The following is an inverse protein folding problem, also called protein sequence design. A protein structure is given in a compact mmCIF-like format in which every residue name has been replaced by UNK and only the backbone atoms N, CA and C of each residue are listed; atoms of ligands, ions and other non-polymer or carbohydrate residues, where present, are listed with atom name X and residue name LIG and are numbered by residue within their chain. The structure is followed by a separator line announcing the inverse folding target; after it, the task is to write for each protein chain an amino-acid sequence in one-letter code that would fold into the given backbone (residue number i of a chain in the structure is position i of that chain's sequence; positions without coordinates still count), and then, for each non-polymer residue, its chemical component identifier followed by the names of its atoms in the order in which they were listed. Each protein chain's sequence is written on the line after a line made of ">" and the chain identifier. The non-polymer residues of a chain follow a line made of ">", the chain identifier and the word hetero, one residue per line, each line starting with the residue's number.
data_IF_936324762861
#
_entry.id   IF_936324762861
#
_cell.length_a   1.000
_cell.length_b   1.000
_cell.length_c   1.000
_cell.angle_alpha   90.00
_cell.angle_beta   90.00
_cell.angle_gamma   90.00
#
_symmetry.space_group_name_H-M   'P 1'
#
loop_
_entity.id
_entity.type
_entity.pdbx_description
1 polymer ?
#
# COMPACT_ATOMS: atom_id res chain seq x y z
N UNK A 1 -6.24 0.63 -20.22
CA UNK A 1 -5.00 1.87 -19.34
C UNK A 1 -5.30 0.47 -18.36
N UNK A 2 -3.33 0.17 -18.35
CA UNK A 2 -3.06 -0.85 -17.16
C UNK A 2 -2.72 -0.38 -15.37
N UNK A 3 -2.42 -1.29 -14.86
CA UNK A 3 -2.43 -0.77 -13.65
C UNK A 3 -1.27 0.31 -13.20
N UNK A 4 -0.21 -0.26 -13.80
CA UNK A 4 1.34 0.55 -13.75
C UNK A 4 0.78 2.24 -13.92
N UNK A 5 -0.15 2.34 -15.44
CA UNK A 5 -0.32 3.70 -16.03
C UNK A 5 -1.57 4.39 -15.43
N UNK A 6 -2.54 3.39 -14.45
CA UNK A 6 -3.11 3.81 -13.27
C UNK A 6 -2.40 4.91 -12.27
N UNK A 7 -1.39 4.53 -11.90
CA UNK A 7 -0.54 5.26 -10.77
C UNK A 7 0.34 6.25 -11.73
N UNK A 8 0.75 5.75 -12.70
CA UNK A 8 1.74 6.76 -13.24
C UNK A 8 0.71 7.97 -13.18
N UNK A 9 -0.40 7.91 -13.92
CA UNK A 9 -1.27 9.37 -13.82
C UNK A 9 -1.86 9.90 -12.36
N UNK A 10 -2.02 8.89 -11.39
CA UNK A 10 -2.52 9.86 -9.95
C UNK A 10 -0.92 10.67 -10.23
N UNK A 11 0.17 10.27 -9.82
CA UNK A 11 1.45 10.99 -9.62
C UNK A 11 1.19 12.04 -10.16
N UNK A 12 1.42 12.03 -12.15
CA UNK A 12 1.05 12.94 -12.47
C UNK A 12 0.16 14.49 -12.14
N UNK A 13 -1.28 14.01 -12.05
CA UNK A 13 -2.31 14.19 -12.14
C UNK A 13 -3.33 14.25 -10.66
N UNK A 14 -3.15 14.12 -9.60
CA UNK A 14 -3.54 13.67 -8.46
C UNK A 14 -5.24 14.79 -8.69
N UNK A 15 -5.17 15.93 -8.88
CA UNK A 15 -5.84 16.78 -8.59
C UNK A 15 -7.81 16.35 -9.70
N UNK A 16 -6.88 15.87 -11.28
CA UNK A 16 -7.61 15.17 -12.07
C UNK A 16 -8.66 14.27 -11.36
N UNK A 17 -8.54 13.28 -10.16
CA UNK A 17 -9.10 12.42 -9.39
C UNK A 17 -9.95 13.01 -8.69
N UNK A 18 -9.81 14.33 -7.69
CA UNK A 18 -10.49 14.54 -7.05
C UNK A 18 -10.00 14.73 -5.78
N UNK A 19 -8.72 13.99 -5.92
CA UNK A 19 -7.98 13.95 -4.56
C UNK A 19 -7.13 15.36 -4.12
N UNK A 20 -7.34 15.49 -2.50
CA UNK A 20 -6.73 16.66 -2.20
C UNK A 20 -5.13 16.59 -1.84
N UNK A 21 -4.37 15.62 -1.98
CA UNK A 21 -2.86 15.10 -1.22
C UNK A 21 -3.35 14.83 -0.10
N UNK A 22 -4.33 14.29 0.24
CA UNK A 22 -4.16 14.01 2.06
C UNK A 22 -4.45 12.44 2.08
N UNK A 23 -3.48 11.88 2.38
CA UNK A 23 -3.21 10.48 2.51
C UNK A 23 -4.20 9.21 2.76
N UNK A 24 -5.37 9.79 3.60
CA UNK A 24 -6.54 9.14 3.72
C UNK A 24 -7.76 9.28 2.76
N UNK A 25 -7.65 10.26 1.59
CA UNK A 25 -8.13 10.67 0.51
C UNK A 25 -7.76 9.54 -0.71
N UNK A 26 -6.50 9.81 -1.01
CA UNK A 26 -5.79 9.32 -1.41
C UNK A 26 -5.55 7.06 -1.25
N UNK A 27 -5.94 6.82 -0.30
CA UNK A 27 -6.15 5.61 -0.27
C UNK A 27 -7.06 4.90 -0.11
N UNK A 28 -8.21 5.85 0.35
CA UNK A 28 -10.16 5.17 -0.22
C UNK A 28 -10.37 5.55 -1.80
N UNK A 29 -9.61 6.41 -2.11
CA UNK A 29 -9.68 6.51 -3.83
C UNK A 29 -8.89 5.39 -4.47
N UNK A 30 -8.06 4.80 -4.24
CA UNK A 30 -7.60 3.13 -4.39
C UNK A 30 -8.18 2.17 -3.97
N UNK A 31 -8.76 2.03 -2.68
CA UNK A 31 -9.44 0.88 -2.03
C UNK A 31 -10.73 0.99 -3.24
N UNK A 32 -11.50 2.52 -3.37
CA UNK A 32 -12.25 2.43 -4.69
C UNK A 32 -12.37 1.93 -5.76
N UNK A 33 -11.00 1.99 -6.43
CA UNK A 33 -10.58 1.41 -7.87
C UNK A 33 -10.64 0.03 -7.37
N UNK A 34 -10.16 -0.36 -6.16
CA UNK A 34 -9.48 -1.92 -6.27
C UNK A 34 -10.81 -2.58 -6.38
N UNK A 35 -11.65 -2.29 -5.83
CA UNK A 35 -13.32 -3.08 -5.31
C UNK A 35 -14.06 -3.03 -6.45
N UNK A 36 -13.85 -1.73 -7.69
CA UNK A 36 -14.28 -1.75 -8.52
C UNK A 36 -13.62 -2.50 -9.58
N UNK A 37 -12.42 -3.34 -9.65
CA UNK A 37 -11.67 -4.33 -10.38
C UNK A 37 -11.44 -5.56 -9.97
N UNK A 38 -12.59 -5.66 -8.44
CA UNK A 38 -12.75 -7.07 -8.23
C UNK A 38 -11.75 -7.39 -7.03
N UNK A 39 -11.02 -6.54 -6.72
CA UNK A 39 -9.41 -6.39 -5.68
C UNK A 39 -8.64 -6.93 -6.62
N UNK A 40 -8.59 -6.62 -8.02
CA UNK A 40 -7.06 -7.19 -8.65
C UNK A 40 -6.28 -5.89 -8.94
N UNK A 41 -6.30 -5.13 -8.24
CA UNK A 41 -5.12 -3.92 -8.60
C UNK A 41 -4.35 -4.33 -7.20
N UNK A 42 -4.78 -4.80 -5.85
CA UNK A 42 -4.27 -4.79 -4.75
C UNK A 42 -4.10 -6.15 -3.95
N UNK A 43 -4.74 -7.47 -5.33
CA UNK A 43 -4.15 -8.56 -4.92
C UNK A 43 -2.62 -9.02 -4.33
N UNK A 44 -2.17 -9.52 -3.57
CA UNK A 44 -1.06 -9.72 -2.81
C UNK A 44 -0.31 -8.31 -1.92
N UNK A 45 -1.00 -7.59 -2.05
CA UNK A 45 -0.13 -6.35 -1.22
C UNK A 45 0.40 -6.02 -0.38
N UNK A 46 -0.87 -6.35 0.33
CA UNK A 46 -0.88 -6.45 2.03
C UNK A 46 0.54 -7.32 2.68
N UNK A 47 0.57 -8.69 1.48
CA UNK A 47 1.25 -9.80 1.75
C UNK A 47 2.62 -9.59 1.79
N UNK A 48 2.85 -8.65 0.44
CA UNK A 48 4.13 -7.84 0.04
C UNK A 48 4.52 -6.88 1.11
N UNK A 49 3.69 -6.33 1.49
CA UNK A 49 4.07 -5.25 2.32
C UNK A 49 4.41 -5.64 4.04
N UNK A 50 3.71 -6.87 4.47
CA UNK A 50 4.27 -7.79 5.26
C UNK A 50 5.66 -8.05 5.14
N UNK A 51 5.96 -9.00 3.89
CA UNK A 51 7.17 -9.77 3.81
C UNK A 51 8.29 -8.44 3.49
N UNK A 52 8.02 -7.37 3.04
CA UNK A 52 9.05 -6.23 2.99
C UNK A 52 9.45 -5.54 4.32
N UNK A 53 8.64 -5.72 4.88
CA UNK A 53 8.67 -5.13 6.35
C UNK A 53 9.67 -6.19 7.10
N UNK A 54 9.61 -7.34 6.94
CA UNK A 54 10.26 -8.62 7.81
C UNK A 54 9.85 -8.93 9.04
N UNK A 55 8.66 -8.32 9.08
CA UNK A 55 7.85 -8.81 10.63
C UNK A 55 6.31 -9.06 10.10
N UNK A 56 5.66 -10.02 10.86
CA UNK A 56 4.14 -10.67 11.26
C UNK A 56 3.08 -9.55 11.61
N UNK A 57 2.48 -8.91 10.89
CA UNK A 57 1.85 -7.95 11.45
C UNK A 57 0.15 -8.42 10.86
N UNK A 58 -0.81 -8.15 11.50
CA UNK A 58 -2.17 -7.93 11.29
C UNK A 58 -2.84 -6.91 10.96
N UNK A 59 -2.27 -6.14 10.55
CA UNK A 59 -2.90 -4.84 9.67
C UNK A 59 -3.20 -4.71 8.23
N UNK A 60 -4.09 -4.08 7.68
CA UNK A 60 -4.49 -4.03 5.96
C UNK A 60 -3.46 -2.71 5.93
N UNK A 61 -3.52 -3.21 4.59
CA UNK A 61 -1.92 -2.17 3.49
C UNK A 61 -2.43 -0.94 4.23
N UNK A 62 -3.11 0.38 4.42
CA UNK A 62 -3.52 0.90 4.88
C UNK A 62 -2.63 1.68 6.08
N UNK A 63 -2.51 0.65 6.98
CA UNK A 63 -1.72 0.86 8.28
C UNK A 63 -0.40 0.86 7.81
N UNK A 64 0.06 -0.54 7.25
CA UNK A 64 1.30 -0.87 6.99
C UNK A 64 2.21 -0.01 6.50
N UNK A 65 1.76 0.85 4.82
CA UNK A 65 2.20 2.07 4.65
C UNK A 65 2.79 3.34 5.53
N UNK A 66 1.97 3.62 6.36
CA UNK A 66 2.39 4.65 7.65
C UNK A 66 3.51 4.33 8.30
N UNK A 67 3.60 2.73 8.90
CA UNK A 67 4.64 2.21 9.61
C UNK A 67 5.93 2.26 8.84
N UNK A 68 5.21 1.84 7.22
CA UNK A 68 6.90 1.78 6.51
C UNK A 68 7.56 2.97 6.18
N UNK A 69 7.01 4.28 6.57
CA UNK A 69 7.55 5.28 6.66
C UNK A 69 7.33 5.86 8.13
N UNK A 70 6.73 5.85 8.41
CA UNK A 70 6.76 5.94 10.26
C UNK A 70 6.77 4.64 11.11
N UNK A 71 7.77 3.98 11.45
CA UNK A 71 7.83 2.75 12.05
C UNK A 71 6.91 3.62 13.61
N UNK A 72 7.41 3.97 14.23
CA UNK A 72 6.62 4.12 15.69
C UNK A 72 5.52 4.95 15.98
N UNK A 73 4.72 5.38 14.46
CA UNK A 73 3.51 6.19 14.45
C UNK A 73 2.43 5.70 15.26
N UNK A 74 1.78 6.18 15.83
CA UNK A 74 0.31 5.69 16.29
C UNK A 74 -0.75 5.54 15.15
N UNK A 75 -1.20 4.07 15.47
CA UNK A 75 -2.34 3.82 14.13
C UNK A 75 -4.30 3.82 14.47
N UNK A 76 -4.24 4.27 15.83
CA UNK A 76 -5.94 4.27 16.58
C UNK A 76 -6.54 5.12 15.26
N UNK A 77 -6.04 5.96 15.24
CA UNK A 77 -6.78 7.72 14.73
C UNK A 77 -6.39 7.57 13.29
N UNK A 78 -5.68 6.68 12.52
CA UNK A 78 -4.77 6.97 11.50
C UNK A 78 -5.56 7.28 10.12
N UNK A 79 -7.46 7.33 9.96
CA UNK A 79 -8.27 7.55 9.31
C UNK A 79 -8.46 9.30 9.07
N UNK A 80 -8.24 9.97 10.30
CA UNK A 80 -8.41 11.20 11.11
C UNK A 80 -7.43 12.56 10.07
N UNK A 81 -7.76 13.36 9.62
CA UNK A 81 -6.89 14.26 8.95
C UNK A 81 -6.04 14.73 9.56
N UNK A 82 -6.37 15.01 10.99
CA UNK A 82 -5.37 15.88 12.12
C UNK A 82 -4.30 14.96 12.24
N UNK A 83 -4.22 13.68 11.52
CA UNK A 83 -3.42 12.66 12.35
C UNK A 83 -1.94 12.70 12.04
N UNK A 84 -2.03 13.25 10.30
CA UNK A 84 -1.08 13.70 9.62
C UNK A 84 -0.68 15.65 9.44
N UNK A 85 0.80 15.82 9.67
CA UNK A 85 0.49 17.05 9.15
C UNK A 85 0.50 17.47 7.65
N UNK A 86 0.61 18.78 7.28
CA UNK A 86 0.44 18.53 5.94
C UNK A 86 1.70 18.32 4.98
N UNK A 87 2.32 18.11 5.60
CA UNK A 87 3.71 18.04 5.21
C UNK A 87 3.47 15.93 5.07
N UNK A 88 3.72 15.63 6.12
CA UNK A 88 3.53 14.18 6.12
C UNK A 88 2.24 13.03 5.22
N UNK A 89 1.67 13.97 5.23
CA UNK A 89 0.65 13.69 4.16
C UNK A 89 0.96 13.94 2.75
N UNK A 90 1.77 14.27 2.23
CA UNK A 90 2.46 15.00 1.19
C UNK A 90 3.47 13.55 1.06
N UNK A 91 4.17 13.33 1.82
CA UNK A 91 5.61 12.02 2.43
C UNK A 91 4.92 10.79 1.92
N UNK A 92 3.66 10.69 2.71
CA UNK A 92 2.80 9.46 2.67
C UNK A 92 1.99 9.10 1.53
N UNK A 93 1.86 10.20 0.34
CA UNK A 93 1.09 9.98 -0.65
C UNK A 93 1.77 9.44 -1.50
N UNK A 94 3.12 10.01 -1.72
CA UNK A 94 4.34 9.71 -2.45
C UNK A 94 4.78 8.50 -2.07
N UNK A 95 5.20 7.84 -0.90
CA UNK A 95 5.74 6.43 -0.69
C UNK A 95 4.47 5.38 -0.95
N UNK A 96 3.34 6.00 -0.66
CA UNK A 96 2.35 4.96 -0.96
C UNK A 96 2.55 4.54 -2.27
N UNK A 97 2.30 5.69 -3.15
CA UNK A 97 2.40 5.55 -5.02
C UNK A 97 3.63 4.82 -5.59
N UNK A 98 4.52 5.12 -4.88
CA UNK A 98 6.39 4.38 -4.90
C UNK A 98 6.36 2.69 -4.71
N UNK A 99 5.61 2.47 -3.66
CA UNK A 99 5.36 1.34 -3.06
C UNK A 99 4.58 0.49 -3.79
N UNK A 100 3.04 1.13 -4.52
CA UNK A 100 2.38 0.15 -5.79
C UNK A 100 3.28 0.63 -6.66
N UNK A 101 4.22 1.14 -7.47
CA UNK A 101 4.33 0.52 -9.12
C UNK A 101 5.65 -0.46 -8.51
N UNK A 102 6.33 -0.60 -7.07
CA UNK A 102 7.32 -1.58 -7.03
C UNK A 102 6.88 -2.56 -7.03
N UNK A 103 5.05 -2.65 -6.17
CA UNK A 103 4.39 -4.13 -5.96
C UNK A 103 4.28 -4.63 -7.16
N UNK A 104 3.65 -3.53 -8.19
CA UNK A 104 2.97 -3.95 -9.44
C UNK A 104 4.59 -4.24 -10.12
N UNK A 105 5.71 -3.96 -10.18
CA UNK A 105 6.76 -4.69 -11.11
C UNK A 105 7.15 -6.55 -10.63
N UNK A 106 6.79 -6.65 -9.20
CA UNK A 106 6.84 -7.85 -8.85
C UNK A 106 5.82 -8.78 -8.72
N UNK A 107 4.81 -8.09 -8.87
CA UNK A 107 3.32 -9.00 -9.27
C UNK A 107 3.14 -8.94 -11.17
N UNK A 108 3.93 -8.32 -11.54
CA UNK A 108 4.26 -8.47 -13.07
C UNK A 108 5.33 -9.60 -13.66
N UNK A 109 6.22 -10.31 -12.76
CA UNK A 109 6.70 -11.12 -13.06
C UNK A 109 6.72 -12.23 -12.16
N UNK A 110 6.25 -13.45 -12.83
CA UNK A 110 5.49 -15.01 -11.97
C UNK A 110 6.10 -15.57 -11.04
N UNK A 111 7.28 -15.28 -11.10
CA UNK A 111 8.77 -15.97 -10.32
C UNK A 111 9.25 -15.19 -9.37
N UNK A 112 8.90 -13.66 -9.11
CA UNK A 112 9.18 -13.14 -8.45
C UNK A 112 7.89 -13.31 -7.08
N UNK A 113 6.70 -13.22 -8.07
CA UNK A 113 5.42 -13.16 -7.55
C UNK A 113 5.09 -14.23 -6.01
N UNK A 114 5.58 -15.19 -6.81
CA UNK A 114 5.25 -16.79 -6.04
C UNK A 114 6.48 -16.94 -4.80
N UNK A 115 7.50 -16.37 -5.21
CA UNK A 115 8.57 -16.18 -4.07
C UNK A 115 8.01 -14.96 -3.15
N UNK A 116 7.61 -14.20 -3.44
CA UNK A 116 6.90 -13.15 -2.44
C UNK A 116 6.12 -14.08 -1.59
N UNK A 117 5.10 -14.56 -1.90
CA UNK A 117 4.23 -15.76 -1.63
C UNK A 117 4.64 -16.70 -0.59
N UNK A 118 5.89 -17.04 -1.11
CA UNK A 118 6.44 -18.63 -0.38
C UNK A 118 7.01 -18.00 1.13
N UNK A 119 7.78 -16.70 0.85
CA UNK A 119 8.15 -15.83 2.21
C UNK A 119 6.95 -15.66 3.16
N UNK A 120 6.21 -14.90 2.63
CA UNK A 120 4.51 -14.50 3.21
C UNK A 120 4.61 -15.81 4.21
N UNK A 121 4.05 -16.93 3.43
CA UNK A 121 3.66 -18.39 4.13
C UNK A 121 4.96 -18.98 5.28
N UNK A 122 6.42 -18.80 5.09
CA UNK A 122 7.18 -19.36 5.78
C UNK A 122 7.52 -18.16 7.01
N UNK A 123 6.81 -17.06 7.24
CA UNK A 123 6.90 -16.13 8.18
C UNK A 123 5.69 -16.82 9.43
N UNK A 124 4.76 -17.19 9.12
CA UNK A 124 3.99 -18.07 9.70
C UNK A 124 4.34 -19.34 10.35
N UNK A 125 5.44 -20.21 9.83
CA UNK A 125 5.54 -21.11 10.15
C UNK A 125 6.27 -21.30 11.30
N UNK A 126 6.85 -20.23 12.05
CA UNK A 126 7.44 -19.87 13.07
C UNK A 126 6.35 -19.58 14.50
N UNK A 127 5.53 -19.33 14.28
CA UNK A 127 4.08 -18.91 15.20
C UNK A 127 3.26 -20.46 15.33
N UNK A 128 3.53 -21.32 14.43
CA UNK A 128 2.57 -22.53 15.15
C UNK A 128 2.78 -24.06 15.83
N UNK A 129 3.39 -23.75 16.61
CA UNK A 129 4.98 -24.39 17.58
C UNK A 129 3.99 -24.54 18.93
#
# INVERSE_FOLDING_TARGET
>A
MNDKQLIEKLIEHPESYGLNGTYHSTAMFLTGVDAGRSGGLMRGFTEWLVVRRGELNSFYWHKLVLLDQFPDMPLDDWKDQDHLTPEQHGEVVEHLLALLLEFLDVRGRPQELGLMYARYEAMFAHIRR
#
